data_IF_642447549572
#
_entry.id   IF_642447549572
#
_cell.length_a   1.000
_cell.length_b   1.000
_cell.length_c   1.000
_cell.angle_alpha   90.00
_cell.angle_beta   90.00
_cell.angle_gamma   90.00
#
_symmetry.space_group_name_H-M   'P 1'
#
loop_
_entity.id
_entity.type
_entity.pdbx_description
1 polymer ?
#
# COMPACT_ATOMS: atom_id res chain seq x y z
N UNK A 1 -1.39 15.15 -14.41
CA UNK A 1 -1.70 14.88 -13.05
C UNK A 1 -3.20 13.71 -13.06
N UNK A 2 -2.82 12.50 -13.35
CA UNK A 2 -4.14 11.88 -12.91
C UNK A 2 -4.40 11.23 -11.73
N UNK A 3 -4.93 11.52 -11.36
CA UNK A 3 -5.13 10.92 -9.94
C UNK A 3 -6.43 9.38 -10.16
N UNK A 4 -5.20 8.46 -10.30
CA UNK A 4 -5.46 7.32 -10.44
C UNK A 4 -6.37 6.70 -9.33
N UNK A 5 -7.43 5.81 -9.18
CA UNK A 5 -7.95 5.29 -7.98
C UNK A 5 -7.29 4.18 -7.85
N UNK A 6 -6.95 3.62 -6.94
CA UNK A 6 -6.45 2.08 -6.67
C UNK A 6 -6.75 1.27 -7.19
N UNK A 7 -7.78 0.76 -7.66
CA UNK A 7 -7.95 -0.41 -8.58
C UNK A 7 -7.55 0.03 -10.13
N UNK A 8 -7.29 0.89 -10.80
CA UNK A 8 -6.71 1.60 -11.72
C UNK A 8 -5.29 1.41 -12.23
N UNK A 9 -4.75 1.33 -10.79
CA UNK A 9 -3.09 1.47 -10.23
C UNK A 9 -3.20 0.23 -10.01
N UNK A 10 -3.72 -0.79 -9.39
CA UNK A 10 -3.47 -2.29 -9.65
C UNK A 10 -3.00 -2.96 -11.26
N UNK A 11 -4.35 -2.13 -11.75
CA UNK A 11 -4.70 -3.02 -13.18
C UNK A 11 -3.42 -2.59 -14.20
N UNK A 12 -3.03 -1.62 -14.01
CA UNK A 12 -2.19 -0.89 -15.09
C UNK A 12 -1.48 -0.67 -14.80
N UNK A 13 -0.84 -0.51 -13.28
CA UNK A 13 0.66 0.42 -13.32
C UNK A 13 1.61 0.04 -12.09
N UNK A 14 0.54 -1.35 -11.06
CA UNK A 14 1.42 -1.65 -10.37
C UNK A 14 2.48 -2.64 -10.98
N UNK A 15 3.54 -3.04 -10.31
CA UNK A 15 4.55 -4.32 -10.54
C UNK A 15 5.70 -4.65 -9.37
N UNK A 16 6.02 -5.97 -9.39
CA UNK A 16 6.92 -5.74 -7.85
C UNK A 16 8.19 -5.23 -8.27
N UNK A 17 8.44 -4.67 -7.11
CA UNK A 17 9.52 -3.62 -7.23
C UNK A 17 8.98 -2.53 -7.59
N UNK A 18 8.07 -1.71 -7.48
CA UNK A 18 7.84 -0.69 -7.87
C UNK A 18 7.62 0.49 -6.80
N UNK A 19 8.52 1.43 -7.06
CA UNK A 19 8.28 2.59 -5.86
C UNK A 19 6.85 3.64 -5.95
N UNK A 20 5.80 3.57 -5.18
CA UNK A 20 5.21 4.52 -5.81
C UNK A 20 4.33 5.25 -4.66
N UNK A 21 4.20 6.54 -4.90
CA UNK A 21 3.11 7.40 -4.26
C UNK A 21 1.98 8.14 -4.31
N UNK A 22 0.74 8.46 -3.57
CA UNK A 22 -0.33 8.67 -4.63
C UNK A 22 -0.89 9.48 -2.95
N UNK A 23 -1.55 10.32 -3.98
CA UNK A 23 -2.54 11.77 -2.81
C UNK A 23 -3.79 10.86 -1.59
N UNK A 24 -3.46 9.60 -1.95
CA UNK A 24 -4.93 8.94 -1.41
C UNK A 24 -4.48 7.65 -0.06
N UNK A 25 -5.33 7.70 0.57
CA UNK A 25 -4.51 7.02 1.74
C UNK A 25 -4.57 5.29 1.55
N UNK A 26 -5.45 5.18 0.69
CA UNK A 26 -5.62 3.82 0.31
C UNK A 26 -4.41 3.18 -1.17
N UNK A 27 -3.62 4.55 -1.52
CA UNK A 27 -2.77 3.56 -2.30
C UNK A 27 -1.86 2.08 -1.85
N UNK A 28 -1.50 2.01 -0.34
CA UNK A 28 -1.26 0.44 -0.22
C UNK A 28 -1.52 -0.47 -0.80
N UNK A 29 -3.00 -0.38 -1.32
CA UNK A 29 -3.07 -1.56 -2.07
C UNK A 29 -2.48 -1.97 -3.05
N UNK A 30 -1.69 -1.32 -4.00
CA UNK A 30 -0.52 -1.44 -5.15
C UNK A 30 0.38 -2.32 -4.30
N UNK A 31 0.52 -2.23 -2.72
CA UNK A 31 1.51 -3.27 -2.67
C UNK A 31 0.96 -4.95 -3.23
N UNK A 32 -0.22 -5.61 -2.64
CA UNK A 32 -0.64 -6.40 -3.06
C UNK A 32 0.13 -7.43 -4.46
N UNK A 33 0.58 -6.48 -5.24
CA UNK A 33 1.43 -6.90 -6.27
C UNK A 33 2.91 -6.84 -6.31
N UNK A 34 3.43 -6.86 -5.26
CA UNK A 34 4.66 -7.00 -4.67
C UNK A 34 5.43 -5.23 -4.62
N UNK A 35 4.77 -4.29 -4.96
CA UNK A 35 5.60 -2.80 -4.90
C UNK A 35 5.36 -2.18 -3.44
N UNK A 36 6.29 -1.30 -3.33
CA UNK A 36 6.13 -0.41 -2.04
C UNK A 36 5.33 0.88 -2.42
N UNK A 37 4.05 0.95 -1.79
CA UNK A 37 2.86 1.93 -2.31
C UNK A 37 2.44 2.83 -1.15
N UNK A 38 3.07 3.97 -1.27
CA UNK A 38 2.80 4.75 -0.05
C UNK A 38 1.54 6.20 -0.24
N UNK A 39 0.34 6.47 0.74
CA UNK A 39 -0.23 7.30 0.57
C UNK A 39 0.76 8.88 1.52
N UNK A 40 0.53 9.66 0.99
CA UNK A 40 1.32 10.85 0.87
C UNK A 40 0.28 11.97 0.74
N UNK A 41 0.81 13.31 1.26
CA UNK A 41 0.16 14.56 1.07
C UNK A 41 -0.18 14.98 -0.20
N UNK A 42 -0.52 16.62 -0.60
CA UNK A 42 -0.70 17.03 -2.15
C UNK A 42 0.90 17.64 -2.16
N UNK A 43 1.37 18.03 -0.76
CA UNK A 43 2.80 18.93 -0.96
C UNK A 43 3.78 17.78 -1.56
N UNK A 44 4.15 16.51 -0.92
CA UNK A 44 4.89 15.75 -1.25
C UNK A 44 4.94 15.14 -2.40
N UNK A 45 3.39 14.74 -3.07
CA UNK A 45 3.33 14.55 -4.42
C UNK A 45 4.31 15.60 -5.80
N UNK A 46 4.15 16.91 -5.02
CA UNK A 46 4.10 17.89 -6.17
C UNK A 46 5.80 18.02 -6.17
N UNK A 47 6.49 17.83 -4.80
CA UNK A 47 7.89 17.23 -4.74
C UNK A 47 8.54 16.50 -5.54
N UNK A 48 7.84 15.38 -5.44
CA UNK A 48 8.34 14.35 -6.95
C UNK A 48 8.23 15.00 -8.35
N UNK A 49 6.82 15.26 -8.58
CA UNK A 49 6.48 15.58 -9.44
C UNK A 49 7.52 16.70 -10.03
N UNK A 50 8.17 17.48 -9.33
CA UNK A 50 9.22 18.75 -9.48
C UNK A 50 10.44 18.20 -10.15
N UNK A 51 10.82 17.01 -9.78
CA UNK A 51 11.90 16.18 -9.09
C UNK A 51 12.73 16.25 -8.17
N UNK A 52 12.65 16.80 -7.29
CA UNK A 52 12.74 17.10 -6.27
C UNK A 52 12.52 15.40 -4.95
N UNK A 53 13.67 15.45 -4.20
CA UNK A 53 13.56 14.39 -3.13
C UNK A 53 12.71 14.48 -2.28
N UNK A 54 12.18 13.53 -2.44
CA UNK A 54 10.96 12.47 -1.65
C UNK A 54 11.78 12.12 -0.07
N UNK A 55 11.48 12.77 1.08
CA UNK A 55 12.07 12.31 2.11
C UNK A 55 10.79 11.29 3.35
N UNK A 56 11.42 10.04 3.35
CA UNK A 56 10.19 9.26 3.88
C UNK A 56 11.31 8.56 5.72
N UNK A 57 10.59 8.79 6.67
CA UNK A 57 11.37 8.43 7.74
C UNK A 57 11.13 6.68 7.47
N UNK A 58 12.17 6.08 7.61
CA UNK A 58 12.72 4.87 7.54
C UNK A 58 11.37 4.00 8.40
N UNK A 59 10.45 3.52 7.68
CA UNK A 59 9.46 2.37 8.80
C UNK A 59 10.03 1.20 9.32
N UNK A 60 9.50 1.00 10.32
CA UNK A 60 9.69 -0.35 10.87
C UNK A 60 8.78 -1.65 10.37
N UNK A 61 9.67 -2.80 10.04
CA UNK A 61 8.58 -3.68 9.64
C UNK A 61 7.61 -4.46 10.45
N UNK A 62 7.14 -4.54 10.21
CA UNK A 62 5.64 -5.93 11.44
C UNK A 62 5.79 -7.02 10.08
N UNK A 63 6.52 -8.09 10.71
CA UNK A 63 6.59 -9.53 9.75
C UNK A 63 4.80 -10.33 10.30
N UNK A 64 4.13 -10.31 9.34
CA UNK A 64 2.98 -11.11 9.40
C UNK A 64 2.86 -12.44 8.28
N UNK A 65 2.94 -13.59 9.40
CA UNK A 65 3.72 -14.62 9.00
C UNK A 65 2.32 -15.87 8.89
N UNK A 66 1.34 -15.94 7.91
CA UNK A 66 0.52 -16.65 7.52
C UNK A 66 0.44 -17.97 7.37
N UNK A 67 -0.04 -18.68 7.88
CA UNK A 67 0.22 -20.48 7.67
C UNK A 67 -1.48 -20.99 7.73
N UNK A 68 -1.45 -22.33 7.12
CA UNK A 68 -2.50 -22.89 6.51
C UNK A 68 -3.05 -22.46 5.36
N UNK A 69 -4.68 -22.65 5.22
CA UNK A 69 -4.90 -22.27 3.88
C UNK A 69 -6.58 -21.88 4.41
N UNK A 70 -7.26 -20.36 4.08
CA UNK A 70 -8.44 -20.17 4.11
C UNK A 70 -9.33 -21.23 4.03
N UNK A 71 -10.81 -21.48 4.75
CA UNK A 71 -11.88 -22.09 4.59
C UNK A 71 -13.29 -21.85 5.16
N UNK A 72 -14.18 -22.55 4.58
CA UNK A 72 -15.40 -22.23 5.43
C UNK A 72 -15.82 -21.05 4.15
N UNK A 73 -16.53 -20.11 5.40
CA UNK A 73 -16.58 -18.31 4.85
C UNK A 73 -15.64 -17.77 5.09
N UNK A 74 -14.57 -18.01 5.14
CA UNK A 74 -13.34 -17.10 5.97
C UNK A 74 -12.88 -16.51 4.49
N UNK A 75 -12.56 -15.66 4.31
CA UNK A 75 -12.20 -14.81 3.72
C UNK A 75 -10.83 -13.91 3.83
N UNK A 76 -10.37 -13.37 2.52
CA UNK A 76 -8.98 -12.37 2.80
C UNK A 76 -9.55 -11.19 3.63
N UNK A 77 -10.37 -10.86 3.79
CA UNK A 77 -10.94 -9.49 4.69
C UNK A 77 -10.92 -9.66 5.92
N UNK A 78 -10.88 -11.15 6.42
CA UNK A 78 -11.08 -11.30 7.42
C UNK A 78 -9.42 -11.77 8.28
N UNK A 79 -8.54 -11.73 7.38
CA UNK A 79 -7.43 -11.78 7.75
C UNK A 79 -6.77 -9.94 8.44
N UNK A 80 -7.05 -9.11 7.44
CA UNK A 80 -6.71 -8.18 7.52
C UNK A 80 -7.48 -7.17 8.83
N UNK A 81 -8.70 -7.70 8.93
CA UNK A 81 -9.59 -7.33 9.81
C UNK A 81 -8.96 -7.93 11.59
N UNK A 82 -8.72 -9.29 11.81
CA UNK A 82 -7.92 -9.77 12.69
C UNK A 82 -6.56 -9.20 12.80
N UNK A 83 -6.06 -8.97 11.81
CA UNK A 83 -4.14 -8.14 12.20
C UNK A 83 -4.52 -6.84 12.56
N UNK A 84 -5.74 -5.98 12.49
CA UNK A 84 -5.95 -4.70 12.31
C UNK A 84 -6.41 -4.54 14.22
N UNK A 85 -6.66 -5.13 14.42
CA UNK A 85 -7.26 -5.67 16.20
C UNK A 85 -6.09 -6.01 17.44
N UNK A 86 -5.29 -6.76 16.20
CA UNK A 86 -3.90 -7.09 17.16
C UNK A 86 -2.64 -5.88 17.14
N UNK A 87 -3.63 -4.77 16.45
CA UNK A 87 -2.70 -3.69 16.22
C UNK A 87 -1.82 -3.20 15.73
N UNK A 88 -1.74 -4.34 14.41
CA UNK A 88 -1.12 -4.22 12.89
C UNK A 88 -1.73 -2.75 12.24
N UNK A 89 -1.15 -2.16 12.12
CA UNK A 89 -1.68 -0.72 10.98
C UNK A 89 -0.84 -0.96 9.91
N UNK A 90 -1.80 -1.28 8.75
CA UNK A 90 -1.57 -1.12 7.32
C UNK A 90 -1.85 0.39 6.97
#
# INVERSE_FOLDING_TARGET
MKLLQFSIVLENYAFPGILLIGTDSHTPNGGGLGGLCVGVGGADAVDVMADLPWELKAPRIIGVHLTGKLSGWTSAKDIILKTSENGVLV
#
